data_IF_293157323824
#
_entry.id   IF_293157323824
#
_cell.length_a   1.000
_cell.length_b   1.000
_cell.length_c   1.000
_cell.angle_alpha   90.00
_cell.angle_beta   90.00
_cell.angle_gamma   90.00
#
_symmetry.space_group_name_H-M   'P 1'
#
loop_
_entity.id
_entity.type
_entity.pdbx_description
1 polymer ?
#
# COMPACT_ATOMS: atom_id res chain seq x y z
N UNK A 1 -5.41 13.02 -56.64
CA UNK A 1 -5.98 11.41 -55.41
C UNK A 1 -4.87 11.25 -54.34
N UNK A 2 -4.00 11.06 -55.07
CA UNK A 2 -2.85 11.14 -54.08
C UNK A 2 -2.85 12.05 -52.36
N UNK A 3 -3.72 13.20 -52.45
CA UNK A 3 -3.19 14.06 -51.33
C UNK A 3 -4.68 13.52 -50.50
N UNK A 4 -5.18 13.30 -50.81
CA UNK A 4 -6.53 12.58 -49.62
C UNK A 4 -6.24 11.58 -48.96
N UNK A 5 -5.44 10.21 -49.66
CA UNK A 5 -5.06 9.20 -48.89
C UNK A 5 -4.24 9.58 -47.84
N UNK A 6 -3.65 10.44 -48.20
CA UNK A 6 -2.80 10.96 -46.93
C UNK A 6 -2.97 11.17 -45.45
N UNK A 7 -4.08 12.18 -45.83
CA UNK A 7 -4.79 12.56 -44.65
C UNK A 7 -5.75 11.88 -43.84
N UNK A 8 -6.07 11.08 -44.66
CA UNK A 8 -7.15 9.52 -43.52
C UNK A 8 -6.02 8.50 -43.38
N UNK A 9 -4.81 8.56 -43.67
CA UNK A 9 -3.69 7.65 -42.73
C UNK A 9 -2.90 8.85 -41.49
N UNK A 10 -2.99 10.07 -41.72
CA UNK A 10 -2.77 10.45 -40.47
C UNK A 10 -3.94 10.73 -39.59
N UNK A 11 -5.10 11.05 -39.88
CA UNK A 11 -6.69 11.22 -38.82
C UNK A 11 -6.36 9.58 -38.28
N UNK A 12 -6.54 8.46 -39.35
CA UNK A 12 -6.34 6.87 -38.28
C UNK A 12 -5.05 7.46 -37.36
N UNK A 13 -3.98 7.47 -37.81
CA UNK A 13 -3.10 7.02 -36.96
C UNK A 13 -2.98 8.07 -36.08
N UNK A 14 -3.67 9.28 -35.73
CA UNK A 14 -4.17 9.75 -34.85
C UNK A 14 -5.14 9.72 -33.88
N UNK A 15 -6.00 9.08 -34.14
CA UNK A 15 -7.26 8.39 -33.19
C UNK A 15 -6.44 7.40 -32.68
N UNK A 16 -5.53 6.46 -33.06
CA UNK A 16 -4.81 5.45 -32.36
C UNK A 16 -3.74 6.13 -31.55
N UNK A 17 -3.87 7.11 -30.86
CA UNK A 17 -2.69 7.52 -29.71
C UNK A 17 -2.92 6.54 -28.59
N UNK A 18 -2.61 5.71 -28.30
CA UNK A 18 -2.79 4.64 -26.94
C UNK A 18 -2.75 5.34 -25.94
N UNK A 19 -2.83 6.83 -25.92
CA UNK A 19 -3.67 7.31 -24.76
C UNK A 19 -4.09 6.58 -23.41
N UNK A 20 -3.85 5.51 -23.42
CA UNK A 20 -4.26 4.24 -22.69
C UNK A 20 -4.64 4.70 -21.33
N UNK A 21 -5.75 5.13 -20.57
CA UNK A 21 -6.24 5.32 -19.43
C UNK A 21 -5.99 3.98 -18.78
N UNK A 22 -4.81 3.99 -18.44
CA UNK A 22 -3.53 2.52 -17.58
C UNK A 22 -4.10 2.86 -16.31
N UNK A 23 -5.53 2.31 -15.82
CA UNK A 23 -5.65 1.50 -14.58
C UNK A 23 -5.04 0.59 -14.16
N UNK A 24 -4.74 1.07 -12.70
CA UNK A 24 -3.59 0.01 -12.17
C UNK A 24 -4.99 -1.04 -11.65
N UNK A 25 -4.86 -2.25 -11.44
CA UNK A 25 -6.06 -2.55 -10.64
C UNK A 25 -5.17 -4.03 -9.27
N UNK A 26 -5.64 -3.69 -8.43
CA UNK A 26 -5.34 -4.70 -7.26
C UNK A 26 -5.99 -5.72 -6.86
N UNK A 27 -5.91 -7.21 -6.91
CA UNK A 27 -7.28 -7.61 -5.91
C UNK A 27 -6.47 -8.48 -4.68
N UNK A 28 -7.04 -7.84 -3.69
CA UNK A 28 -6.49 -8.36 -2.44
C UNK A 28 -7.12 -9.27 -1.46
N UNK A 29 -6.61 -10.35 -0.66
CA UNK A 29 -7.33 -11.13 0.26
C UNK A 29 -6.99 -10.44 1.54
N UNK A 30 -8.92 -10.04 2.22
CA UNK A 30 -9.03 -9.41 3.48
C UNK A 30 -8.41 -10.49 4.74
N UNK A 31 -7.25 -9.78 5.34
CA UNK A 31 -6.85 -10.39 6.51
C UNK A 31 -6.85 -9.91 8.03
N UNK A 32 -7.04 -10.79 8.99
CA UNK A 32 -7.26 -10.31 10.40
C UNK A 32 -5.68 -10.57 11.28
N UNK A 33 -5.04 -9.40 11.89
CA UNK A 33 -4.02 -10.05 12.93
C UNK A 33 -4.82 -11.12 14.06
N UNK A 34 -3.86 -11.91 14.35
CA UNK A 34 -4.03 -12.84 15.29
C UNK A 34 -3.53 -12.19 16.62
N UNK A 35 -2.40 -11.23 16.62
CA UNK A 35 -2.03 -10.42 17.78
C UNK A 35 -2.68 -9.14 17.87
N UNK A 36 -3.80 -9.41 19.04
CA UNK A 36 -4.72 -7.90 18.91
C UNK A 36 -3.73 -6.67 19.32
N UNK A 37 -2.76 -6.67 20.31
CA UNK A 37 -2.00 -5.89 20.22
C UNK A 37 -1.46 -5.05 19.14
N UNK A 38 -1.22 -5.53 17.67
CA UNK A 38 -0.53 -5.50 16.70
C UNK A 38 -2.27 -4.49 16.35
N UNK A 39 -2.90 -4.78 16.41
CA UNK A 39 -4.30 -4.03 15.89
C UNK A 39 -4.49 -3.16 16.87
N UNK A 40 -4.56 -3.08 18.00
CA UNK A 40 -4.58 -1.90 19.25
C UNK A 40 -2.99 -0.73 18.72
N UNK A 41 -2.14 -0.96 18.63
CA UNK A 41 -1.18 -0.47 18.25
C UNK A 41 -1.17 0.58 16.57
N UNK A 42 -1.54 -0.36 15.45
CA UNK A 42 -2.46 0.61 14.33
C UNK A 42 -3.40 1.27 14.37
N UNK A 43 -4.52 0.85 15.36
CA UNK A 43 -5.59 1.47 15.61
C UNK A 43 -5.25 2.81 16.44
N UNK A 44 -4.28 2.75 17.23
CA UNK A 44 -4.10 3.84 18.43
C UNK A 44 -2.80 4.89 17.54
N UNK A 45 -1.78 4.93 16.46
CA UNK A 45 -2.18 5.20 15.36
C UNK A 45 -2.58 5.93 14.34
N UNK A 46 -3.37 5.35 13.90
CA UNK A 46 -4.34 6.30 13.33
C UNK A 46 -5.33 7.12 13.62
N UNK A 47 -5.32 6.96 14.77
CA UNK A 47 -6.46 8.20 15.19
C UNK A 47 -5.62 9.11 15.74
N UNK A 48 -4.33 9.17 16.35
CA UNK A 48 -3.94 10.05 16.79
C UNK A 48 -3.06 10.91 15.83
N UNK A 49 -2.18 10.02 14.82
CA UNK A 49 -1.69 10.37 13.92
C UNK A 49 -2.67 11.02 12.38
N UNK A 50 -3.56 12.22 12.81
CA UNK A 50 -4.80 12.03 11.73
C UNK A 50 -4.15 12.96 10.58
N UNK A 51 -3.41 13.70 10.72
CA UNK A 51 -2.48 14.43 9.42
C UNK A 51 -1.88 13.15 8.36
N UNK A 52 -1.48 11.90 9.48
CA UNK A 52 -0.82 10.62 8.54
C UNK A 52 -1.71 10.22 7.55
N UNK A 53 -2.57 9.48 8.79
CA UNK A 53 -3.36 8.87 7.85
C UNK A 53 -4.77 9.29 7.73
N UNK A 54 -5.08 9.27 6.20
CA UNK A 54 -6.27 9.63 5.51
C UNK A 54 -7.40 8.24 5.22
N UNK A 55 -8.36 8.66 5.43
CA UNK A 55 -9.42 7.28 5.14
C UNK A 55 -9.30 6.91 3.56
N UNK A 56 -9.19 8.42 2.64
CA UNK A 56 -8.97 8.48 1.22
C UNK A 56 -7.37 7.50 0.54
N UNK A 57 -6.89 7.61 1.51
CA UNK A 57 -5.02 6.86 0.74
C UNK A 57 -5.13 5.65 1.69
N UNK A 58 -3.88 4.70 0.76
CA UNK A 58 -3.62 3.57 1.32
C UNK A 58 -2.13 3.63 1.89
N UNK A 59 -2.21 2.69 2.46
CA UNK A 59 -0.88 2.53 2.99
C UNK A 59 -0.25 1.12 2.95
N UNK A 60 1.44 0.68 3.29
CA UNK A 60 1.67 -0.12 3.22
C UNK A 60 2.29 -1.28 4.46
N UNK A 61 2.12 -2.13 5.00
CA UNK A 61 2.96 -2.40 6.17
C UNK A 61 4.21 -3.05 6.07
N UNK A 62 4.92 -2.92 6.15
CA UNK A 62 6.22 -3.40 5.26
C UNK A 62 6.95 -4.21 7.04
N UNK A 63 7.16 -5.72 7.08
CA UNK A 63 7.27 -6.50 7.78
C UNK A 63 8.72 -7.31 7.82
N UNK A 64 9.33 -7.14 8.86
CA UNK A 64 11.13 -7.52 8.46
C UNK A 64 11.37 -7.87 9.87
N UNK A 65 12.07 -8.96 10.36
CA UNK A 65 12.58 -9.48 11.37
C UNK A 65 14.49 -8.98 11.47
N UNK A 66 14.93 -8.75 12.56
CA UNK A 66 16.89 -8.49 12.49
C UNK A 66 16.96 -9.54 12.44
N UNK A 67 18.32 -9.17 11.80
CA UNK A 67 19.15 -10.25 11.53
C UNK A 67 20.16 -11.04 12.73
N UNK A 68 19.85 -9.97 13.44
CA UNK A 68 20.81 -10.06 15.02
C UNK A 68 20.30 -10.54 15.94
N UNK A 69 18.83 -10.77 15.82
CA UNK A 69 17.78 -10.73 16.93
C UNK A 69 16.64 -11.86 16.49
N UNK A 70 16.55 -13.29 16.59
CA UNK A 70 15.03 -13.80 15.70
C UNK A 70 13.73 -13.87 16.71
N UNK A 71 14.16 -13.07 18.06
CA UNK A 71 13.06 -13.08 18.47
C UNK A 71 12.11 -11.72 18.27
N UNK A 72 12.65 -10.46 17.93
CA UNK A 72 12.58 -9.39 17.67
C UNK A 72 11.78 -8.96 15.89
N UNK A 73 10.83 -8.13 16.04
CA UNK A 73 10.14 -7.74 14.94
C UNK A 73 9.80 -6.99 14.97
N UNK A 74 9.90 -6.10 13.62
CA UNK A 74 9.40 -4.85 13.14
C UNK A 74 8.70 -4.58 11.96
N UNK A 75 8.03 -3.58 12.41
CA UNK A 75 6.74 -3.26 11.64
C UNK A 75 7.23 -1.88 10.81
N UNK A 76 7.25 -1.36 9.61
CA UNK A 76 7.10 -0.11 8.96
C UNK A 76 6.25 -0.27 8.56
N UNK A 77 5.54 1.43 8.13
CA UNK A 77 4.00 1.96 7.49
C UNK A 77 4.91 2.87 6.54
N UNK A 78 4.28 2.57 5.10
CA UNK A 78 5.05 3.29 4.00
C UNK A 78 3.62 4.14 3.24
N UNK A 79 4.07 4.90 2.55
CA UNK A 79 2.62 5.37 1.68
C UNK A 79 2.60 4.84 0.41
N UNK A 80 1.19 3.95 -0.18
CA UNK A 80 1.11 3.27 -1.26
C UNK A 80 1.68 4.19 -2.38
N UNK A 81 2.51 3.43 -3.23
CA UNK A 81 2.84 4.63 -4.99
C UNK A 81 2.46 3.18 -5.68
N UNK A 82 1.91 3.79 -6.77
CA UNK A 82 1.78 2.64 -8.20
C UNK A 82 2.73 2.56 -8.81
N UNK A 83 4.26 2.50 -8.56
CA UNK A 83 4.95 2.89 -9.59
C UNK A 83 5.01 0.96 -9.49
N UNK A 84 6.10 0.77 -10.45
CA UNK A 84 5.62 -0.47 -11.49
C UNK A 84 6.00 -1.55 -10.69
N UNK A 85 6.49 -1.94 -9.74
CA UNK A 85 7.29 -3.11 -8.75
C UNK A 85 6.73 -3.75 -7.35
N UNK A 86 5.85 -2.52 -6.48
CA UNK A 86 5.29 -2.96 -5.56
C UNK A 86 4.13 -3.82 -5.47
N UNK A 87 3.30 -3.74 -6.69
CA UNK A 87 2.03 -4.17 -7.00
C UNK A 87 2.50 -5.60 -6.97
N UNK A 88 2.92 -6.34 -7.53
CA UNK A 88 3.25 -7.76 -7.84
C UNK A 88 3.69 -8.20 -6.51
N UNK A 89 3.79 -7.33 -5.34
CA UNK A 89 4.54 -7.94 -4.07
C UNK A 89 3.07 -7.51 -3.08
N UNK A 90 2.00 -7.30 -3.48
CA UNK A 90 1.20 -7.04 -2.65
C UNK A 90 0.37 -8.11 -2.95
N UNK A 91 -0.55 -8.55 -1.76
CA UNK A 91 -1.44 -10.16 -2.11
C UNK A 91 -2.75 -9.60 -0.80
N UNK A 92 -2.67 -8.93 0.07
CA UNK A 92 -3.25 -9.07 1.41
C UNK A 92 -3.91 -7.62 1.77
N UNK A 93 -5.31 -7.44 2.31
CA UNK A 93 -5.23 -5.91 2.79
C UNK A 93 -5.87 -6.27 4.25
N UNK A 94 -5.92 -4.87 5.17
CA UNK A 94 -6.11 -5.28 6.69
C UNK A 94 -6.97 -3.55 6.19
N UNK A 95 -8.12 -3.95 7.35
CA UNK A 95 -9.16 -2.33 7.74
C UNK A 95 -9.10 -2.21 8.85
N UNK A 96 -8.18 -0.83 9.44
CA UNK A 96 -8.35 -0.26 10.95
C UNK A 96 -9.07 0.68 10.49
N UNK A 97 -9.84 1.04 11.01
CA UNK A 97 -10.42 2.67 11.14
C UNK A 97 -10.48 3.34 10.05
N UNK A 98 -11.57 2.42 9.70
CA UNK A 98 -11.57 2.98 7.90
C UNK A 98 -10.81 2.98 6.79
N UNK A 99 -9.05 2.70 7.43
CA UNK A 99 -8.50 2.50 6.65
C UNK A 99 -7.53 1.44 5.92
N UNK A 100 -7.17 1.21 4.72
CA UNK A 100 -6.79 0.41 4.23
C UNK A 100 -4.91 0.37 4.36
N UNK A 101 -4.73 -0.89 4.82
CA UNK A 101 -3.35 -1.23 4.59
C UNK A 101 -3.27 -2.50 4.24
N UNK A 102 -2.09 -2.07 3.34
CA UNK A 102 -1.86 -3.29 2.29
C UNK A 102 -0.93 -3.79 2.33
N UNK A 103 -0.61 -5.44 2.41
CA UNK A 103 0.36 -6.26 3.12
C UNK A 103 1.26 -6.99 1.89
N UNK A 104 2.74 -7.01 1.92
CA UNK A 104 3.45 -8.11 1.15
C UNK A 104 2.73 -9.75 1.13
N UNK A 105 2.99 -10.40 0.07
CA UNK A 105 2.94 -11.83 0.06
C UNK A 105 4.25 -12.75 0.45
N UNK A 106 5.33 -11.87 0.62
CA UNK A 106 6.35 -12.02 1.65
C UNK A 106 6.12 -12.44 3.02
N UNK A 107 5.12 -12.12 3.89
CA UNK A 107 4.48 -12.33 4.80
C UNK A 107 4.40 -13.03 5.54
N UNK A 108 4.57 -13.75 6.39
CA UNK A 108 4.38 -15.08 6.74
C UNK A 108 3.22 -15.20 7.83
N UNK A 109 2.48 -16.79 7.67
CA UNK A 109 0.88 -16.73 7.84
C UNK A 109 0.41 -17.05 8.87
N UNK A 110 1.82 -16.87 9.84
CA UNK A 110 1.73 -17.03 11.39
C UNK A 110 0.99 -15.23 12.01
N UNK A 111 1.49 -14.20 11.51
CA UNK A 111 0.89 -12.85 11.80
C UNK A 111 -0.29 -12.73 11.47
N UNK A 112 -0.73 -13.62 10.63
CA UNK A 112 -2.88 -12.52 10.08
C UNK A 112 -3.35 -14.26 10.30
N UNK A 113 -4.42 -14.27 9.87
CA UNK A 113 -5.03 -15.16 9.32
C UNK A 113 -5.87 -14.87 8.51
N UNK A 114 -6.05 -15.49 7.10
CA UNK A 114 -6.64 -14.76 5.92
C UNK A 114 -8.09 -15.50 5.71
N UNK A 115 -9.09 -13.88 5.68
CA UNK A 115 -10.61 -13.99 5.49
C UNK A 115 -11.21 -14.47 4.25
N UNK A 116 -12.59 -15.05 4.16
CA UNK A 116 -12.69 -15.31 3.21
C UNK A 116 -13.48 -13.91 1.81
N UNK A 117 -12.95 -12.52 2.22
CA UNK A 117 -13.50 -11.52 1.46
C UNK A 117 -12.39 -11.30 0.90
N UNK A 118 -12.28 -11.18 -0.30
CA UNK A 118 -11.36 -10.36 -0.71
C UNK A 118 -11.84 -9.01 -1.86
N UNK A 119 -11.19 -7.91 -1.95
CA UNK A 119 -11.64 -6.41 -2.49
C UNK A 119 -10.66 -5.98 -3.87
N UNK A 120 -11.46 -5.91 -4.82
CA UNK A 120 -10.58 -5.43 -6.16
C UNK A 120 -10.56 -3.56 -5.66
N UNK A 121 -9.32 -3.29 -5.91
CA UNK A 121 -8.39 -2.06 -5.46
C UNK A 121 -8.28 -1.22 -6.93
N UNK A 122 -8.95 0.03 -7.51
CA UNK A 122 -8.39 0.24 -8.96
C UNK A 122 -8.23 1.52 -8.60
N UNK A 123 -6.85 2.44 -9.09
CA UNK A 123 -6.30 3.32 -8.90
C UNK A 123 -5.71 3.60 -10.95
N UNK A 124 -6.67 4.91 -10.76
CA UNK A 124 -6.46 5.77 -11.90
C UNK A 124 -4.70 6.90 -11.84
N UNK A 125 -4.18 6.58 -13.16
CA UNK A 125 -3.01 7.24 -13.36
C UNK A 125 -2.81 8.76 -12.79
N UNK A 126 -4.29 9.22 -12.31
CA UNK A 126 -4.13 10.79 -12.38
C UNK A 126 -4.58 11.09 -11.20
N UNK A 127 -4.27 9.95 -10.12
CA UNK A 127 -4.79 9.61 -8.56
C UNK A 127 -3.56 9.49 -7.98
N UNK A 128 -2.77 9.70 -8.66
CA UNK A 128 -1.10 9.07 -8.00
C UNK A 128 -0.38 10.63 -7.02
N UNK A 129 -0.76 10.65 -6.21
CA UNK A 129 0.15 12.26 -5.48
C UNK A 129 1.45 12.27 -6.53
N UNK A 130 1.58 13.31 -6.94
CA UNK A 130 3.09 13.97 -7.04
C UNK A 130 3.88 13.87 -6.20
N UNK A 131 5.29 13.29 -6.96
CA UNK A 131 6.34 12.85 -5.83
C UNK A 131 6.87 14.35 -5.54
N UNK A 132 6.28 14.46 -4.33
CA UNK A 132 6.31 15.19 -3.10
C UNK A 132 6.45 14.32 -2.16
N UNK A 133 8.17 14.22 -1.42
CA UNK A 133 8.36 12.86 -0.72
C UNK A 133 8.25 13.33 0.39
N UNK A 134 6.83 12.95 1.15
CA UNK A 134 7.32 13.43 2.57
C UNK A 134 7.68 11.90 2.93
N UNK A 135 8.86 12.15 4.13
CA UNK A 135 9.15 10.62 5.11
C UNK A 135 8.29 9.90 6.14
N UNK A 136 7.44 9.24 5.74
CA UNK A 136 6.44 8.88 5.88
C UNK A 136 7.34 7.20 6.99
N UNK A 137 8.12 7.49 8.04
CA UNK A 137 8.79 6.42 8.38
C UNK A 137 7.84 5.98 9.73
N UNK A 138 7.11 4.97 9.70
CA UNK A 138 6.88 4.66 11.14
C UNK A 138 7.73 3.55 11.34
N UNK A 139 8.46 3.38 12.39
CA UNK A 139 9.14 2.51 13.12
C UNK A 139 8.15 1.44 13.92
N UNK A 140 7.70 0.36 14.37
CA UNK A 140 7.31 -0.30 15.77
C UNK A 140 8.36 -1.58 15.49
N UNK A 141 8.20 -1.56 17.00
CA UNK A 141 9.20 -2.80 17.41
C UNK A 141 7.86 -3.91 18.31
N UNK A 142 8.21 -4.96 18.08
CA UNK A 142 7.63 -5.83 18.74
C UNK A 142 8.77 -6.29 19.90
N UNK A 143 8.20 -6.14 21.07
CA UNK A 143 9.45 -6.28 22.34
C UNK A 143 9.56 -8.84 22.42
N UNK A 144 10.11 -8.57 23.35
CA UNK A 144 10.25 -10.69 23.76
C UNK A 144 8.92 -10.54 24.35
N UNK A 145 8.04 -9.50 25.10
CA UNK A 145 7.36 -9.48 26.05
C UNK A 145 6.17 -9.34 25.23
N UNK A 146 5.82 -9.53 24.12
CA UNK A 146 4.65 -9.26 23.20
C UNK A 146 4.10 -7.60 23.08
N UNK A 147 4.61 -7.15 23.74
CA UNK A 147 4.01 -5.62 23.58
C UNK A 147 4.93 -4.93 22.30
N UNK A 148 4.29 -3.70 21.62
CA UNK A 148 4.60 -2.98 20.32
C UNK A 148 4.69 -1.25 21.06
N UNK A 149 5.90 -1.01 20.91
CA UNK A 149 6.70 0.34 20.52
C UNK A 149 6.51 1.15 19.86
N UNK A 150 6.38 2.37 19.37
CA UNK A 150 6.76 3.10 18.28
C UNK A 150 7.89 3.96 18.60
N UNK A 151 9.23 3.34 17.78
CA UNK A 151 10.27 3.55 17.72
C UNK A 151 10.75 4.94 17.12
N UNK A 152 9.93 5.03 15.98
CA UNK A 152 10.40 6.19 14.79
C UNK A 152 8.87 6.51 14.33
N UNK A 153 8.42 8.39 14.44
CA UNK A 153 7.60 8.38 13.79
C UNK A 153 7.45 9.97 13.19
N UNK A 154 7.73 9.59 11.34
CA UNK A 154 7.80 10.71 10.70
C UNK A 154 6.50 10.70 9.72
N UNK A 155 6.61 12.38 9.75
CA UNK A 155 4.93 11.80 8.89
C UNK A 155 4.96 13.98 8.55
N UNK A 156 5.08 14.53 7.15
CA UNK A 156 5.35 15.49 6.50
C UNK A 156 6.27 15.73 5.29
N UNK A 157 5.64 16.58 4.55
CA UNK A 157 6.28 17.35 3.32
C UNK A 157 7.75 17.43 3.30
#
# INVERSE_FOLDING_TARGET
MKRILLYLIIVVTSANCPGQNRSTTLTLQQVGFKDDALTEILSDLSKTEQRCFSKNDFYVLNFFQSSLSGNEYYLTIDEFRTESNIQDLLSYYVVINDINFFISNKVTLDIFEVLPTSKEFVFKQDQIPAVGGGDYHFLIWKTPNEYYHVLLRTCGE
#
